data_IF_619036252752
#
_entry.id   IF_619036252752
#
_cell.length_a   1.000
_cell.length_b   1.000
_cell.length_c   1.000
_cell.angle_alpha   90.00
_cell.angle_beta   90.00
_cell.angle_gamma   90.00
#
_symmetry.space_group_name_H-M   'P 1'
#
loop_
_entity.id
_entity.type
_entity.pdbx_description
1 polymer ?
#
# COMPACT_ATOMS: atom_id res chain seq x y z
N UNK A 1 -41.20 59.95 60.14
CA UNK A 1 -40.99 60.23 59.01
C UNK A 1 -39.47 59.95 59.10
N UNK A 2 -39.11 58.67 58.68
CA UNK A 2 -37.96 58.11 58.89
C UNK A 2 -37.75 56.11 58.21
N UNK A 3 -39.16 56.31 57.80
CA UNK A 3 -39.36 54.38 57.71
C UNK A 3 -39.58 54.74 55.69
N UNK A 4 -39.67 55.88 54.88
CA UNK A 4 -39.54 55.56 53.87
C UNK A 4 -38.14 56.05 52.83
N UNK A 5 -37.19 56.42 53.84
CA UNK A 5 -35.58 56.96 53.25
C UNK A 5 -35.05 55.30 52.99
N UNK A 6 -35.18 54.38 54.11
CA UNK A 6 -34.32 53.30 53.91
C UNK A 6 -35.12 52.22 52.83
N UNK A 7 -36.34 52.37 52.25
CA UNK A 7 -36.45 51.17 51.49
C UNK A 7 -36.01 51.81 50.15
N UNK A 8 -35.62 53.24 49.76
CA UNK A 8 -35.34 53.39 48.36
C UNK A 8 -34.15 52.54 48.30
N UNK A 9 -33.45 53.25 49.13
CA UNK A 9 -31.74 52.61 49.23
C UNK A 9 -31.23 51.55 48.97
N UNK A 10 -32.21 50.29 49.39
CA UNK A 10 -32.19 49.09 49.90
C UNK A 10 -33.03 48.75 48.41
N UNK A 11 -33.39 49.33 47.71
CA UNK A 11 -34.30 48.75 46.72
C UNK A 11 -33.12 48.94 44.88
N UNK A 12 -32.38 50.49 45.31
CA UNK A 12 -31.55 50.93 44.87
C UNK A 12 -30.26 50.16 44.51
N UNK A 13 -29.50 49.61 45.68
CA UNK A 13 -28.83 48.62 46.32
C UNK A 13 -28.81 47.22 45.39
N UNK A 14 -30.43 46.84 45.80
CA UNK A 14 -30.53 45.53 45.21
C UNK A 14 -30.58 45.48 43.39
N UNK A 15 -31.52 46.48 42.76
CA UNK A 15 -31.44 47.02 41.51
C UNK A 15 -30.14 46.88 40.59
N UNK A 16 -28.93 47.62 41.77
CA UNK A 16 -27.78 47.57 41.30
C UNK A 16 -26.83 46.38 41.49
N UNK A 17 -27.23 45.74 41.98
CA UNK A 17 -26.81 44.32 42.68
C UNK A 17 -27.26 43.15 41.26
N UNK A 18 -28.38 42.88 41.21
CA UNK A 18 -28.97 42.25 40.58
C UNK A 18 -28.94 42.77 38.88
N UNK A 19 -28.76 44.00 38.75
CA UNK A 19 -28.14 44.50 37.38
C UNK A 19 -26.42 43.96 37.06
N UNK A 20 -25.94 44.49 37.83
CA UNK A 20 -24.54 43.93 38.14
C UNK A 20 -24.61 42.33 37.56
N UNK A 21 -25.17 41.53 38.16
CA UNK A 21 -25.55 39.51 38.43
C UNK A 21 -25.96 39.78 36.91
N UNK A 22 -27.12 40.42 36.14
CA UNK A 22 -27.32 40.08 34.79
C UNK A 22 -26.13 40.52 33.78
N UNK A 23 -25.15 41.38 34.13
CA UNK A 23 -24.65 41.82 33.16
C UNK A 23 -23.53 41.07 32.96
N UNK A 24 -22.97 40.61 34.41
CA UNK A 24 -22.10 39.49 34.52
C UNK A 24 -22.17 38.32 33.52
N UNK A 25 -23.62 37.56 33.48
CA UNK A 25 -24.05 36.93 33.13
C UNK A 25 -24.25 36.91 31.87
N UNK A 26 -24.69 38.12 31.56
CA UNK A 26 -24.57 38.19 29.59
C UNK A 26 -23.24 38.35 29.03
N UNK A 27 -21.88 38.87 29.97
CA UNK A 27 -21.01 39.08 29.21
C UNK A 27 -20.17 37.63 29.29
N UNK A 28 -20.80 36.59 30.67
CA UNK A 28 -20.43 35.58 30.23
C UNK A 28 -21.11 34.80 28.81
N UNK A 29 -22.37 34.40 28.90
CA UNK A 29 -22.95 34.31 27.62
C UNK A 29 -22.44 34.77 26.24
N UNK A 30 -22.18 35.78 26.14
CA UNK A 30 -21.37 36.63 25.21
C UNK A 30 -20.09 35.70 24.81
N UNK A 31 -19.04 36.10 25.89
CA UNK A 31 -17.97 35.26 26.28
C UNK A 31 -17.78 33.86 25.06
N UNK A 32 -18.84 32.96 26.25
CA UNK A 32 -18.97 31.90 25.21
C UNK A 32 -19.49 31.76 23.86
N UNK A 33 -20.35 33.01 23.59
CA UNK A 33 -20.53 32.57 21.91
C UNK A 33 -19.82 33.00 21.26
N UNK A 34 -18.44 34.01 21.38
CA UNK A 34 -17.53 34.68 20.73
C UNK A 34 -16.53 33.25 20.91
N UNK A 35 -16.22 32.67 21.84
CA UNK A 35 -15.42 31.54 22.01
C UNK A 35 -15.57 30.68 21.13
N UNK A 36 -17.41 30.30 20.73
CA UNK A 36 -17.72 28.91 20.51
C UNK A 36 -17.72 29.66 18.73
N UNK A 37 -17.87 30.70 18.59
CA UNK A 37 -17.82 31.06 16.76
C UNK A 37 -16.65 31.56 16.34
N UNK A 38 -15.23 32.02 17.18
CA UNK A 38 -14.01 31.56 17.33
C UNK A 38 -13.52 29.99 16.85
N UNK A 39 -13.50 29.16 17.60
CA UNK A 39 -13.93 27.90 17.33
C UNK A 39 -14.43 27.19 16.30
N UNK A 40 -15.66 27.55 16.10
CA UNK A 40 -16.10 27.39 14.50
C UNK A 40 -15.49 27.46 13.14
N UNK A 41 -15.32 29.26 13.61
CA UNK A 41 -14.21 29.96 12.17
C UNK A 41 -13.05 29.46 11.87
N UNK A 42 -12.07 28.99 13.44
CA UNK A 42 -11.01 27.74 13.08
C UNK A 42 -11.44 26.47 12.69
N UNK A 43 -12.32 25.68 13.07
CA UNK A 43 -12.79 24.80 12.60
C UNK A 43 -12.90 24.61 11.50
N UNK A 44 -13.85 25.82 10.46
CA UNK A 44 -13.80 26.19 9.42
C UNK A 44 -12.70 26.72 8.42
N UNK A 45 -12.12 27.15 9.22
CA UNK A 45 -10.03 27.40 8.76
C UNK A 45 -9.25 26.28 8.40
N UNK A 46 -9.58 25.25 9.37
CA UNK A 46 -8.76 23.60 9.74
C UNK A 46 -9.56 22.97 8.65
N UNK A 47 -10.69 23.43 8.49
CA UNK A 47 -11.39 22.11 7.20
C UNK A 47 -10.75 22.60 5.54
N UNK A 48 -10.88 23.89 5.60
CA UNK A 48 -10.67 24.92 4.43
C UNK A 48 -8.94 24.24 4.56
N UNK A 49 -8.42 24.01 5.17
CA UNK A 49 -6.73 23.91 5.22
C UNK A 49 -6.08 22.60 5.26
N UNK A 50 -7.17 21.96 5.92
CA UNK A 50 -6.82 20.24 5.96
C UNK A 50 -7.51 19.74 4.72
N UNK A 51 -8.38 20.70 3.51
CA UNK A 51 -8.56 20.18 2.21
C UNK A 51 -9.87 18.92 2.57
N UNK A 52 -10.97 19.38 2.34
CA UNK A 52 -11.99 18.69 2.07
C UNK A 52 -11.25 17.86 0.28
N UNK A 53 -10.45 17.32 0.64
CA UNK A 53 -10.80 15.85 -0.34
C UNK A 53 -10.61 15.05 0.26
N UNK A 54 -12.10 14.34 0.31
CA UNK A 54 -12.29 14.74 -1.50
C UNK A 54 -11.69 13.76 -2.13
N UNK A 55 -10.79 12.76 -1.91
CA UNK A 55 -9.71 12.45 -2.81
C UNK A 55 -10.65 12.05 -4.32
N UNK A 56 -11.30 13.05 -5.04
CA UNK A 56 -11.30 12.74 -6.55
C UNK A 56 -10.41 13.98 -6.43
N UNK A 57 -9.01 13.08 -7.19
CA UNK A 57 -8.68 14.10 -8.11
C UNK A 57 -9.64 14.01 -9.51
N UNK A 58 -10.77 15.19 -9.39
CA UNK A 58 -11.35 15.15 -11.01
C UNK A 58 -9.85 15.96 -11.53
N UNK A 59 -9.57 14.53 -12.43
CA UNK A 59 -8.71 14.21 -13.37
C UNK A 59 -9.14 15.23 -14.72
N UNK A 60 -9.74 16.68 -14.78
CA UNK A 60 -10.52 17.31 -15.55
C UNK A 60 -8.85 18.14 -15.64
N UNK A 61 -7.88 17.87 -15.94
CA UNK A 61 -6.46 18.38 -16.85
C UNK A 61 -7.09 17.72 -18.26
N UNK A 62 -8.05 19.04 -18.88
CA UNK A 62 -8.72 19.15 -20.42
C UNK A 62 -7.87 18.68 -21.74
N UNK A 63 -6.88 17.46 -21.02
CA UNK A 63 -6.22 17.23 -22.30
C UNK A 63 -6.11 15.19 -22.14
N UNK A 64 -5.07 15.10 -23.67
CA UNK A 64 -4.44 13.55 -23.36
C UNK A 64 -3.23 13.76 -22.24
N UNK A 65 -2.99 12.64 -21.96
CA UNK A 65 -2.31 12.35 -21.08
C UNK A 65 -1.42 11.02 -21.06
N UNK A 66 -0.74 10.79 -20.14
CA UNK A 66 0.07 9.73 -19.78
C UNK A 66 -0.39 9.43 -18.57
N UNK A 67 -1.04 8.42 -18.14
CA UNK A 67 -1.59 7.72 -16.85
C UNK A 67 -0.17 7.24 -15.91
N UNK A 68 -0.65 7.54 -14.98
CA UNK A 68 1.51 7.08 -14.14
C UNK A 68 0.50 6.34 -12.94
N UNK A 69 1.08 4.85 -12.54
CA UNK A 69 0.85 4.38 -11.21
C UNK A 69 1.96 3.74 -10.71
N UNK A 70 2.13 4.33 -9.73
CA UNK A 70 3.28 3.65 -8.35
C UNK A 70 2.92 2.06 -7.71
N UNK A 71 3.97 1.26 -7.82
CA UNK A 71 4.35 0.14 -6.97
C UNK A 71 5.14 0.20 -6.38
N UNK A 72 5.28 0.66 -5.59
CA UNK A 72 6.68 0.83 -4.11
C UNK A 72 6.32 0.25 -3.12
N UNK A 73 7.72 -0.93 -2.79
CA UNK A 73 7.65 -1.10 -1.55
C UNK A 73 7.35 -2.67 -1.17
N UNK A 74 6.79 -3.43 -0.14
CA UNK A 74 6.40 -4.79 -0.38
C UNK A 74 5.44 -5.29 -1.02
N UNK A 75 4.88 -5.94 -1.41
CA UNK A 75 3.33 -6.36 -2.14
C UNK A 75 2.69 -7.16 -1.06
N UNK A 76 1.92 -6.45 -0.35
CA UNK A 76 1.24 -7.34 0.53
C UNK A 76 -0.08 -6.77 0.84
N UNK A 77 -1.62 -7.47 1.00
CA UNK A 77 -2.61 -7.08 1.33
C UNK A 77 -2.52 -5.81 2.52
N UNK A 78 -2.05 -6.03 3.19
CA UNK A 78 -1.99 -5.00 4.39
C UNK A 78 -0.61 -3.69 4.46
N UNK A 79 -0.16 -3.47 3.04
CA UNK A 79 0.55 -2.49 2.77
C UNK A 79 0.38 -1.62 1.84
N UNK A 80 0.70 -0.46 1.28
CA UNK A 80 0.14 0.53 0.63
C UNK A 80 -0.13 -0.43 -1.18
N UNK A 81 1.07 -1.22 -1.36
CA UNK A 81 0.99 -2.58 -2.45
C UNK A 81 0.58 -3.22 -2.67
N UNK A 82 -0.86 -2.88 -2.18
CA UNK A 82 -1.46 -3.95 -2.32
C UNK A 82 -2.64 -4.42 -3.81
N UNK A 83 -2.96 -5.57 -3.62
CA UNK A 83 -3.86 -5.65 -5.14
C UNK A 83 -4.98 -4.80 -5.34
N UNK A 84 -5.84 -4.46 -4.11
CA UNK A 84 -7.08 -3.63 -4.29
C UNK A 84 -7.14 -2.37 -4.74
N UNK A 85 -5.72 -1.90 -3.90
CA UNK A 85 -5.35 -0.15 -4.84
C UNK A 85 -4.74 -0.15 -6.03
N UNK A 86 -3.92 -1.64 -6.49
CA UNK A 86 -3.39 -1.39 -7.91
C UNK A 86 -4.75 -1.60 -8.75
N UNK A 87 -5.23 -2.54 -8.54
CA UNK A 87 -6.29 -2.87 -9.81
C UNK A 87 -7.79 -1.79 -9.67
N UNK A 88 -7.33 -0.81 -8.52
CA UNK A 88 -8.70 0.25 -8.86
C UNK A 88 -7.70 1.54 -9.49
N UNK A 89 -6.19 1.36 -9.04
CA UNK A 89 -5.99 2.88 -10.21
C UNK A 89 -5.14 1.85 -11.56
N UNK A 90 -5.33 0.82 -12.01
CA UNK A 90 -5.69 0.58 -12.88
C UNK A 90 -6.88 0.81 -13.85
N UNK A 91 -7.64 0.34 -12.90
CA UNK A 91 -8.94 0.46 -13.45
C UNK A 91 -9.76 1.70 -13.89
N UNK A 92 -8.89 2.97 -12.83
CA UNK A 92 -9.55 4.47 -13.01
C UNK A 92 -8.25 4.69 -14.29
N UNK A 93 -7.35 4.45 -14.50
CA UNK A 93 -6.60 5.04 -15.42
C UNK A 93 -7.08 4.28 -17.10
N UNK A 94 -7.44 2.97 -17.06
CA UNK A 94 -7.96 2.03 -18.21
C UNK A 94 -9.41 2.71 -18.65
N UNK A 95 -10.41 3.39 -17.89
CA UNK A 95 -11.30 3.81 -18.31
C UNK A 95 -11.40 5.27 -18.70
N UNK A 96 -10.32 5.86 -18.09
CA UNK A 96 -10.09 7.58 -18.33
C UNK A 96 -10.24 7.82 -19.75
N UNK A 97 -10.66 8.80 -20.35
CA UNK A 97 -10.55 9.06 -21.87
C UNK A 97 -9.53 9.56 -22.50
N UNK A 98 -8.80 10.32 -21.90
CA UNK A 98 -8.04 11.09 -22.21
C UNK A 98 -6.36 10.20 -21.95
N UNK A 99 -6.48 9.19 -21.14
CA UNK A 99 -5.12 8.27 -21.18
C UNK A 99 -4.86 7.69 -22.78
N UNK A 100 -3.68 7.93 -22.97
CA UNK A 100 -3.12 7.55 -24.03
C UNK A 100 -2.23 6.49 -23.87
N UNK A 101 -2.06 5.75 -22.70
CA UNK A 101 -1.04 5.02 -22.26
C UNK A 101 -0.67 4.93 -20.49
N UNK A 102 -0.74 3.77 -20.38
CA UNK A 102 -0.66 3.22 -18.71
C UNK A 102 0.86 2.92 -18.51
N UNK A 103 1.68 4.04 -17.71
CA UNK A 103 2.56 3.48 -17.58
C UNK A 103 2.68 2.95 -15.96
N UNK A 104 3.59 1.63 -15.22
CA UNK A 104 3.51 1.12 -13.97
C UNK A 104 4.72 1.66 -13.81
N UNK A 105 5.10 2.43 -12.66
CA UNK A 105 6.74 2.15 -12.46
C UNK A 105 6.50 1.16 -11.15
N UNK A 106 7.79 0.82 -11.51
CA UNK A 106 7.89 -0.21 -9.93
C UNK A 106 9.21 -0.12 -9.59
N UNK A 107 9.28 -0.02 -8.06
CA UNK A 107 9.97 0.31 -7.08
C UNK A 107 9.38 -1.16 -5.76
N UNK A 108 10.07 -1.99 -6.20
CA UNK A 108 9.81 -3.43 -5.12
C UNK A 108 10.28 -4.52 -5.47
N UNK A 109 10.67 -5.40 -4.02
CA UNK A 109 11.55 -5.99 -3.93
C UNK A 109 10.81 -7.70 -3.98
N UNK A 110 9.33 -7.22 -4.40
CA UNK A 110 8.06 -8.54 -4.31
C UNK A 110 7.09 -8.63 -2.78
N UNK A 111 6.96 -9.50 -3.05
CA UNK A 111 5.66 -10.16 -1.74
C UNK A 111 4.87 -11.29 -2.15
N UNK A 112 3.69 -11.20 -1.84
CA UNK A 112 2.57 -11.61 -1.46
C UNK A 112 2.62 -12.05 -3.18
N UNK A 113 2.55 -13.88 -3.27
CA UNK A 113 2.27 -14.25 -4.91
C UNK A 113 1.09 -14.31 -5.04
N UNK A 114 0.03 -14.22 -3.97
CA UNK A 114 -1.65 -14.12 -4.14
C UNK A 114 -1.86 -12.84 -4.93
N UNK A 115 -1.50 -11.99 -4.06
CA UNK A 115 -1.62 -10.68 -4.45
C UNK A 115 -0.70 -9.78 -5.65
N UNK A 116 0.24 -9.98 -6.08
CA UNK A 116 1.04 -9.86 -7.25
C UNK A 116 0.17 -10.95 -8.45
N UNK A 117 -0.41 -12.30 -8.14
CA UNK A 117 -1.38 -12.85 -9.06
C UNK A 117 -2.47 -12.16 -9.71
N UNK A 118 -3.11 -11.80 -8.52
CA UNK A 118 -4.43 -10.88 -8.40
C UNK A 118 -4.37 -9.75 -9.42
N UNK A 119 -2.91 -8.74 -9.21
CA UNK A 119 -2.94 -7.78 -10.32
C UNK A 119 -2.54 -8.21 -11.74
N UNK A 120 -1.39 -9.66 -11.61
CA UNK A 120 -0.85 -9.71 -13.04
C UNK A 120 -2.50 -10.04 -14.11
N UNK A 121 -3.66 -11.12 -13.56
CA UNK A 121 -4.61 -11.09 -13.91
C UNK A 121 -5.35 -9.96 -14.30
N UNK A 122 -5.64 -8.69 -13.75
CA UNK A 122 -5.94 -7.44 -13.85
C UNK A 122 -5.75 -6.67 -15.01
N UNK A 123 -4.02 -6.65 -15.16
CA UNK A 123 -2.93 -5.70 -16.09
C UNK A 123 -3.34 -7.27 -17.61
N UNK A 124 -3.75 -8.08 -17.20
CA UNK A 124 -4.11 -9.16 -19.36
C UNK A 124 -5.58 -8.34 -19.13
N UNK A 125 -6.01 -8.49 -18.13
CA UNK A 125 -7.86 -8.36 -18.51
C UNK A 125 -7.79 -6.89 -18.95
N UNK A 126 -7.59 -6.00 -18.75
CA UNK A 126 -7.83 -4.37 -18.99
C UNK A 126 -6.94 -4.35 -20.30
N UNK A 127 -5.65 -4.79 -20.57
CA UNK A 127 -5.24 -4.95 -21.94
C UNK A 127 -6.06 -5.70 -22.79
N UNK A 128 -6.61 -6.33 -22.58
CA UNK A 128 -7.74 -6.97 -23.24
C UNK A 128 -9.07 -6.09 -23.89
N UNK A 129 -9.34 -5.59 -22.81
CA UNK A 129 -10.60 -5.02 -22.47
C UNK A 129 -10.01 -3.22 -23.52
N UNK A 130 -9.08 -3.00 -22.86
CA UNK A 130 -8.41 -1.68 -23.78
C UNK A 130 -7.28 -1.83 -24.84
N UNK A 131 -7.18 -2.84 -26.22
CA UNK A 131 -6.40 -2.82 -26.68
C UNK A 131 -5.61 -1.61 -27.21
N UNK A 132 -6.25 -1.01 -27.15
CA UNK A 132 -5.73 0.81 -28.03
C UNK A 132 -4.56 1.32 -26.90
N UNK A 133 -4.60 1.33 -25.56
CA UNK A 133 -4.31 2.08 -24.17
C UNK A 133 -2.73 0.64 -24.08
N UNK A 134 -1.66 1.37 -24.09
CA UNK A 134 -0.61 0.25 -23.65
C UNK A 134 -0.63 0.35 -22.69
N UNK A 135 0.11 -0.64 -22.12
CA UNK A 135 0.63 -0.88 -20.65
C UNK A 135 2.14 -0.85 -20.66
N UNK A 136 2.89 0.15 -19.77
CA UNK A 136 3.98 -0.13 -19.96
C UNK A 136 4.53 0.01 -18.72
N UNK A 137 5.65 -0.90 -18.46
CA UNK A 137 6.46 -0.94 -17.06
C UNK A 137 7.85 -0.07 -17.19
N UNK A 138 7.52 0.64 -16.39
CA UNK A 138 9.14 1.16 -16.19
C UNK A 138 10.04 1.00 -14.48
N UNK A 139 10.90 0.10 -14.75
CA UNK A 139 11.51 -0.05 -13.57
C UNK A 139 12.48 0.68 -13.06
N UNK A 140 12.01 1.28 -11.62
CA UNK A 140 13.09 2.25 -10.86
C UNK A 140 14.56 1.32 -10.54
N UNK A 141 14.66 1.29 -9.33
CA UNK A 141 16.13 0.92 -8.49
C UNK A 141 15.83 -0.23 -8.67
N UNK A 142 14.39 -1.27 -8.44
CA UNK A 142 13.92 -2.99 -8.35
C UNK A 142 13.01 -3.33 -8.67
N UNK A 143 12.92 -4.16 -9.68
CA UNK A 143 11.45 -4.73 -9.71
C UNK A 143 12.00 -6.62 -9.79
N UNK A 144 11.84 -7.04 -8.54
CA UNK A 144 12.17 -8.59 -8.14
C UNK A 144 11.18 -9.48 -7.61
N UNK A 145 11.03 -10.79 -7.54
CA UNK A 145 9.91 -11.51 -7.22
C UNK A 145 8.71 -10.92 -8.19
N UNK A 146 7.60 -11.21 -6.58
CA UNK A 146 6.16 -10.59 -6.99
C UNK A 146 5.92 -9.16 -7.70
N UNK A 147 7.23 -8.29 -7.70
CA UNK A 147 7.26 -7.24 -9.11
C UNK A 147 7.12 -7.34 -10.14
N UNK A 148 8.24 -8.77 -10.44
CA UNK A 148 8.47 -8.59 -11.57
C UNK A 148 7.60 -10.11 -12.10
N UNK A 149 6.33 -10.90 -11.40
CA UNK A 149 5.26 -11.80 -11.67
C UNK A 149 4.54 -10.37 -12.36
N UNK A 150 4.07 -9.21 -11.62
CA UNK A 150 2.94 -8.35 -12.21
C UNK A 150 3.84 -7.52 -13.28
N UNK A 151 5.24 -7.01 -13.39
CA UNK A 151 5.80 -6.62 -14.61
C UNK A 151 5.57 -7.60 -15.92
N UNK A 152 5.99 -8.92 -15.48
CA UNK A 152 5.55 -9.81 -16.93
C UNK A 152 4.26 -9.54 -17.70
N UNK A 153 3.21 -8.86 -16.96
CA UNK A 153 1.94 -8.98 -17.59
C UNK A 153 1.82 -7.53 -18.67
N UNK A 154 2.66 -6.97 -18.50
CA UNK A 154 3.09 -5.57 -19.74
C UNK A 154 3.39 -6.03 -21.10
N UNK A 155 2.86 -5.19 -22.01
CA UNK A 155 3.28 -4.86 -23.17
C UNK A 155 5.21 -4.60 -23.41
N UNK A 156 5.41 -4.00 -22.48
CA UNK A 156 7.25 -3.88 -22.52
C UNK A 156 7.48 -3.75 -21.07
N UNK A 157 8.89 -3.48 -20.99
CA UNK A 157 9.38 -3.36 -19.56
C UNK A 157 10.32 -2.65 -20.17
N UNK A 158 10.51 -1.31 -19.54
CA UNK A 158 11.79 -0.53 -19.72
C UNK A 158 12.70 -0.40 -18.21
N UNK A 159 13.89 -0.42 -18.08
CA UNK A 159 14.95 -0.50 -17.21
C UNK A 159 15.70 0.67 -17.13
N UNK A 160 16.30 1.05 -15.97
CA UNK A 160 17.40 1.70 -16.23
C UNK A 160 18.56 0.59 -16.31
N UNK A 161 20.25 0.93 -16.71
CA UNK A 161 21.08 0.12 -16.49
C UNK A 161 21.73 -1.18 -15.62
N UNK A 162 21.23 -0.20 -14.22
CA UNK A 162 21.83 -0.76 -12.88
C UNK A 162 20.40 -1.05 -11.99
N UNK A 163 19.25 -1.34 -12.92
CA UNK A 163 17.73 -1.47 -11.88
C UNK A 163 18.05 -3.46 -11.69
N UNK A 164 17.59 -3.36 -10.66
CA UNK A 164 17.61 -4.49 -10.29
C UNK A 164 16.17 -5.68 -10.83
N UNK A 165 16.36 -6.49 -11.55
CA UNK A 165 15.36 -7.31 -11.93
C UNK A 165 15.47 -8.68 -11.70
N UNK A 166 14.52 -9.55 -11.59
CA UNK A 166 14.44 -10.51 -11.76
C UNK A 166 14.17 -11.21 -10.07
N UNK A 167 14.78 -12.14 -9.38
CA UNK A 167 14.35 -12.58 -8.02
C UNK A 167 13.27 -13.59 -8.59
N UNK A 168 13.28 -14.23 -9.69
CA UNK A 168 12.04 -15.53 -9.81
C UNK A 168 12.08 -16.70 -9.50
N UNK A 169 11.52 -16.61 -8.02
CA UNK A 169 11.39 -17.78 -7.22
C UNK A 169 11.07 -17.69 -6.48
N UNK A 170 10.74 -18.99 -5.51
CA UNK A 170 9.20 -18.88 -3.97
C UNK A 170 10.32 -19.28 -2.93
N UNK A 171 10.10 -18.51 -2.15
CA UNK A 171 10.41 -18.96 -0.58
C UNK A 171 9.48 -19.19 1.00
N UNK A 172 9.92 -19.95 0.92
CA UNK A 172 9.24 -19.72 2.63
C UNK A 172 10.42 -20.08 3.85
N UNK A 173 10.51 -19.13 4.63
CA UNK A 173 11.38 -19.73 5.36
C UNK A 173 11.39 -19.12 7.04
N UNK A 174 12.24 -19.11 7.74
CA UNK A 174 11.88 -19.07 9.33
C UNK A 174 12.84 -19.83 10.11
N UNK A 175 13.13 -19.53 11.65
CA UNK A 175 14.10 -20.13 12.06
C UNK A 175 13.97 -21.11 12.83
N UNK A 176 15.17 -22.03 13.43
CA UNK A 176 15.03 -23.06 14.04
C UNK A 176 15.68 -22.44 15.83
N UNK A 177 14.82 -23.07 16.90
CA UNK A 177 15.74 -22.61 18.62
C UNK A 177 15.88 -23.55 18.92
N UNK A 178 15.33 -25.16 18.34
CA UNK A 178 15.79 -26.43 19.33
C UNK A 178 17.13 -26.23 19.95
N UNK A 179 18.31 -26.26 19.45
CA UNK A 179 19.58 -25.86 20.09
C UNK A 179 20.11 -25.05 21.09
N UNK A 180 18.84 -23.78 20.85
CA UNK A 180 19.34 -22.69 21.72
C UNK A 180 18.23 -23.07 22.77
N UNK A 181 17.20 -23.06 23.25
CA UNK A 181 16.28 -23.90 24.43
C UNK A 181 16.93 -24.90 24.91
N UNK A 182 17.84 -26.02 24.67
CA UNK A 182 18.64 -27.25 25.30
C UNK A 182 19.64 -26.54 26.20
N UNK A 183 20.46 -25.71 25.21
CA UNK A 183 21.30 -24.60 26.28
C UNK A 183 21.07 -23.75 27.65
N UNK A 184 19.60 -23.49 27.43
CA UNK A 184 19.06 -22.75 28.47
C UNK A 184 18.14 -23.44 29.12
N UNK A 185 18.21 -24.80 29.18
CA UNK A 185 17.08 -25.93 29.77
C UNK A 185 15.42 -25.57 29.80
N UNK A 186 14.93 -24.78 28.58
CA UNK A 186 13.90 -24.50 28.00
C UNK A 186 13.51 -26.08 27.40
N UNK A 187 11.87 -26.07 28.13
CA UNK A 187 11.19 -27.48 27.65
C UNK A 187 10.02 -26.75 26.96
N UNK A 188 9.82 -27.64 25.42
CA UNK A 188 8.62 -27.24 24.54
C UNK A 188 7.53 -28.16 24.88
N UNK A 189 6.23 -27.50 25.20
CA UNK A 189 5.08 -28.95 25.63
C UNK A 189 4.04 -28.37 24.66
N UNK A 190 4.22 -28.97 23.41
CA UNK A 190 2.82 -28.79 22.51
C UNK A 190 2.01 -29.91 22.54
N UNK A 191 0.50 -29.60 22.60
CA UNK A 191 -0.78 -30.39 22.51
C UNK A 191 -1.22 -29.88 21.21
N UNK A 192 -1.55 -31.20 20.16
CA UNK A 192 -2.63 -30.73 18.99
C UNK A 192 -3.39 -31.42 18.75
N UNK A 193 -4.34 -30.76 18.29
CA UNK A 193 -5.15 -32.08 17.59
C UNK A 193 -5.07 -31.86 16.26
N UNK A 194 -5.27 -33.03 15.31
CA UNK A 194 -4.44 -32.60 13.46
C UNK A 194 -3.09 -33.16 13.59
N UNK A 195 -2.60 -33.90 13.27
CA UNK A 195 -1.29 -34.98 12.84
C UNK A 195 -0.34 -33.20 12.67
N UNK A 196 -0.59 -32.70 11.31
CA UNK A 196 0.42 -31.83 11.01
C UNK A 196 0.24 -30.51 11.72
N UNK A 197 -0.60 -30.15 12.64
CA UNK A 197 -0.86 -28.87 13.44
C UNK A 197 0.30 -28.05 14.32
N UNK A 198 1.15 -28.57 14.23
CA UNK A 198 2.57 -28.06 14.69
C UNK A 198 3.77 -27.65 13.50
N UNK A 199 3.24 -28.03 12.65
CA UNK A 199 3.61 -27.48 11.09
C UNK A 199 4.73 -26.15 11.04
N UNK A 200 6.41 -25.84 11.01
CA UNK A 200 6.68 -24.67 10.56
C UNK A 200 7.18 -24.35 12.39
N UNK A 201 6.59 -25.11 13.21
CA UNK A 201 6.80 -24.72 14.54
C UNK A 201 8.51 -24.22 14.20
N UNK A 202 8.79 -23.02 15.03
CA UNK A 202 10.12 -22.84 15.48
C UNK A 202 10.94 -23.69 16.45
N UNK A 203 10.01 -24.25 17.51
CA UNK A 203 10.69 -24.65 18.50
C UNK A 203 10.61 -25.94 18.53
N UNK A 204 10.07 -26.89 17.59
CA UNK A 204 10.23 -28.04 17.01
C UNK A 204 11.26 -28.55 16.09
N UNK A 205 11.93 -29.79 16.44
CA UNK A 205 13.11 -30.56 15.43
C UNK A 205 12.27 -30.16 14.23
N UNK A 206 13.38 -30.41 12.89
CA UNK A 206 12.48 -30.39 11.51
C UNK A 206 12.02 -31.81 11.14
N UNK A 207 10.43 -31.68 10.65
CA UNK A 207 10.35 -32.97 10.31
C UNK A 207 10.65 -33.22 9.21
N UNK A 208 10.75 -34.57 7.97
CA UNK A 208 11.30 -34.76 6.71
C UNK A 208 10.10 -34.43 6.32
N UNK A 209 9.19 -35.08 6.69
CA UNK A 209 7.54 -35.49 6.03
C UNK A 209 7.47 -33.70 5.61
N UNK A 210 7.25 -33.02 6.63
CA UNK A 210 6.87 -31.37 6.49
C UNK A 210 7.71 -30.62 5.71
N UNK A 211 8.94 -31.15 5.71
CA UNK A 211 9.94 -30.49 4.70
C UNK A 211 9.63 -30.99 3.09
N UNK A 212 9.26 -31.88 3.01
CA UNK A 212 9.06 -32.66 1.78
C UNK A 212 7.96 -32.01 1.08
N UNK A 213 6.83 -31.61 2.38
CA UNK A 213 5.39 -31.19 1.71
C UNK A 213 6.03 -29.73 1.16
N UNK A 214 6.68 -29.08 1.95
CA UNK A 214 6.89 -27.59 1.96
C UNK A 214 7.68 -27.62 0.35
N UNK A 215 8.80 -28.61 0.44
CA UNK A 215 9.13 -28.39 -1.00
C UNK A 215 8.48 -28.52 -2.26
N UNK A 216 7.35 -29.57 -2.47
CA UNK A 216 6.14 -29.50 -3.35
C UNK A 216 5.74 -28.28 -3.37
N UNK A 217 5.11 -27.58 -2.34
CA UNK A 217 4.22 -26.82 -2.35
C UNK A 217 5.40 -25.09 -2.83
N UNK A 218 6.12 -25.31 -2.90
CA UNK A 218 7.40 -24.16 -3.34
C UNK A 218 7.40 -24.42 -4.66
N UNK A 219 7.72 -25.57 -5.41
CA UNK A 219 7.98 -26.05 -6.78
C UNK A 219 6.21 -25.87 -7.15
N UNK A 220 5.36 -26.02 -6.71
CA UNK A 220 3.98 -26.15 -7.30
C UNK A 220 3.61 -24.21 -7.74
N UNK A 221 4.38 -23.48 -6.83
CA UNK A 221 4.00 -22.36 -6.87
C UNK A 221 4.88 -21.56 -7.83
N UNK A 222 6.34 -22.09 -7.57
CA UNK A 222 7.44 -21.73 -8.28
C UNK A 222 6.99 -22.05 -10.48
N UNK A 223 6.18 -23.12 -10.29
CA UNK A 223 6.32 -23.47 -11.82
C UNK A 223 4.96 -22.14 -11.74
N UNK A 224 3.80 -22.14 -11.37
CA UNK A 224 2.93 -20.96 -11.90
C UNK A 224 3.85 -19.32 -11.96
N UNK A 225 4.65 -19.16 -11.15
CA UNK A 225 5.21 -17.76 -11.78
C UNK A 225 6.36 -18.02 -12.86
N UNK A 226 6.81 -18.91 -12.87
CA UNK A 226 7.55 -19.59 -14.41
C UNK A 226 6.60 -19.58 -15.39
N UNK A 227 5.53 -19.92 -15.49
CA UNK A 227 4.27 -20.10 -16.63
C UNK A 227 4.04 -18.64 -16.84
N UNK A 228 3.84 -17.57 -15.76
CA UNK A 228 3.32 -16.25 -16.12
C UNK A 228 4.77 -15.45 -16.19
N UNK A 229 5.93 -15.67 -16.44
CA UNK A 229 6.90 -15.21 -17.03
C UNK A 229 7.28 -15.36 -18.41
N UNK A 230 6.82 -16.72 -18.82
CA UNK A 230 6.87 -17.50 -20.04
C UNK A 230 5.79 -16.91 -20.91
N UNK A 231 4.95 -17.03 -20.24
CA UNK A 231 3.53 -16.22 -20.77
C UNK A 231 3.97 -15.21 -21.35
N UNK A 232 4.22 -13.83 -20.42
CA UNK A 232 4.59 -12.88 -20.75
C UNK A 232 5.23 -12.15 -21.83
N UNK A 233 6.39 -12.61 -21.37
CA UNK A 233 7.61 -12.45 -22.45
C UNK A 233 7.63 -13.47 -23.76
N UNK A 234 7.06 -14.53 -23.79
CA UNK A 234 6.76 -15.25 -25.06
C UNK A 234 8.31 -15.35 -25.76
N UNK A 235 8.40 -15.36 -27.07
CA UNK A 235 9.73 -15.45 -27.95
C UNK A 235 10.93 -14.53 -27.67
N UNK A 236 10.55 -13.64 -27.04
CA UNK A 236 11.46 -12.64 -26.07
C UNK A 236 12.90 -13.11 -25.52
N UNK A 237 11.99 -14.25 -24.38
CA UNK A 237 12.87 -14.69 -23.38
C UNK A 237 13.81 -15.71 -23.98
N UNK A 238 15.23 -15.26 -23.32
CA UNK A 238 16.20 -16.33 -23.73
C UNK A 238 16.51 -16.99 -22.08
N UNK A 239 16.05 -18.12 -21.87
CA UNK A 239 15.88 -18.97 -20.93
C UNK A 239 17.24 -19.45 -20.53
N UNK A 240 18.13 -19.53 -19.32
CA UNK A 240 19.26 -19.68 -19.02
C UNK A 240 18.63 -20.86 -18.39
N UNK A 241 19.78 -21.96 -17.46
CA UNK A 241 19.73 -22.33 -16.59
C UNK A 241 19.62 -21.71 -15.20
N UNK A 242 19.97 -20.75 -15.42
CA UNK A 242 19.75 -19.35 -13.59
C UNK A 242 18.75 -19.23 -13.90
N UNK A 243 18.11 -19.24 -15.05
CA UNK A 243 16.70 -18.32 -15.64
C UNK A 243 15.69 -17.58 -13.86
N UNK A 244 15.46 -19.02 -14.00
CA UNK A 244 14.52 -19.39 -12.65
C UNK A 244 14.82 -19.63 -11.44
N UNK A 245 16.32 -19.49 -10.95
CA UNK A 245 16.83 -20.21 -9.94
C UNK A 245 16.73 -18.70 -9.06
N UNK A 246 16.13 -17.95 -8.94
CA UNK A 246 15.73 -16.91 -7.70
C UNK A 246 17.45 -15.72 -7.86
N UNK A 247 17.75 -15.98 -9.25
CA UNK A 247 18.90 -14.82 -8.91
C UNK A 247 18.21 -13.74 -9.56
N UNK A 248 19.30 -12.11 -9.17
CA UNK A 248 18.90 -11.02 -9.61
C UNK A 248 19.74 -10.93 -10.88
N UNK A 249 19.32 -9.60 -11.86
CA UNK A 249 19.87 -9.17 -13.07
C UNK A 249 20.10 -8.20 -12.90
N UNK A 250 21.28 -7.33 -13.43
CA UNK A 250 20.94 -5.50 -14.00
C UNK A 250 20.19 -5.77 -14.77
N UNK A 251 19.79 -4.38 -15.46
CA UNK A 251 18.91 -3.83 -16.40
C UNK A 251 19.46 -4.34 -17.62
N UNK A 252 20.66 -3.92 -17.76
CA UNK A 252 21.86 -4.12 -18.97
C UNK A 252 21.44 -5.79 -19.31
N UNK A 253 21.57 -6.24 -18.23
CA UNK A 253 21.49 -8.16 -18.91
C UNK A 253 19.94 -8.53 -18.47
N UNK A 254 19.17 -7.79 -17.82
CA UNK A 254 17.74 -8.26 -18.18
C UNK A 254 17.23 -8.13 -19.44
N UNK A 255 17.92 -7.03 -20.21
CA UNK A 255 17.63 -6.20 -21.56
C UNK A 255 18.27 -7.74 -22.51
N UNK A 256 19.27 -8.50 -22.57
CA UNK A 256 19.74 -9.47 -22.75
C UNK A 256 19.19 -10.44 -23.22
N UNK A 257 18.81 -10.99 -21.80
CA UNK A 257 17.74 -12.08 -21.72
C UNK A 257 16.56 -12.03 -21.91
N UNK A 258 16.28 -11.12 -22.27
CA UNK A 258 14.81 -10.93 -22.95
C UNK A 258 13.54 -10.67 -21.60
N UNK A 259 14.15 -10.42 -20.21
CA UNK A 259 13.22 -9.94 -19.40
C UNK A 259 13.25 -8.67 -18.85
N UNK A 260 13.72 -8.10 -19.88
CA UNK A 260 13.38 -6.73 -20.05
C UNK A 260 13.17 -6.44 -21.65
N UNK A 261 13.05 -5.37 -21.92
CA UNK A 261 12.64 -4.87 -23.48
C UNK A 261 13.87 -3.53 -24.11
N UNK A 262 13.66 -2.83 -23.24
CA UNK A 262 14.25 -1.30 -23.28
C UNK A 262 14.58 -0.86 -22.16
N UNK A 263 16.20 0.23 -22.46
CA UNK A 263 15.81 1.74 -21.25
C UNK A 263 14.95 2.71 -21.56
N UNK A 264 14.73 2.94 -20.35
CA UNK A 264 13.82 4.32 -20.08
C UNK A 264 13.96 4.52 -18.63
N UNK A 265 13.44 5.79 -18.69
CA UNK A 265 12.51 6.47 -17.45
C UNK A 265 10.87 6.99 -17.71
N UNK A 266 10.34 7.55 -17.01
CA UNK A 266 8.99 8.12 -16.63
C UNK A 266 8.93 8.38 -18.01
N UNK A 267 9.86 9.62 -17.64
CA UNK A 267 9.75 10.70 -18.61
C UNK A 267 9.68 10.76 -19.86
N UNK A 268 10.79 9.46 -20.21
CA UNK A 268 11.25 9.22 -21.64
C UNK A 268 10.34 8.21 -22.31
N UNK A 269 9.62 7.13 -21.30
CA UNK A 269 8.52 6.84 -22.12
C UNK A 269 6.96 7.64 -22.19
N UNK A 270 7.04 8.53 -21.62
CA UNK A 270 5.89 9.73 -22.21
C UNK A 270 6.48 10.49 -23.41
N UNK A 271 7.57 10.97 -23.11
CA UNK A 271 8.00 11.44 -24.25
C UNK A 271 8.23 10.95 -25.49
N UNK A 272 8.95 9.84 -25.11
CA UNK A 272 9.27 9.29 -26.24
C UNK A 272 8.82 8.28 -27.29
N UNK A 273 8.05 7.46 -26.27
CA UNK A 273 7.50 6.83 -26.63
C UNK A 273 5.84 6.47 -26.72
N UNK A 274 5.28 7.20 -26.05
CA UNK A 274 3.96 7.24 -25.86
C UNK A 274 3.70 8.90 -26.69
N UNK A 275 4.54 9.48 -26.65
CA UNK A 275 4.19 10.97 -27.51
C UNK A 275 3.22 12.12 -26.82
N UNK A 276 3.30 11.82 -25.49
CA UNK A 276 2.35 12.53 -24.28
C UNK A 276 3.07 13.02 -23.46
N UNK A 277 3.75 14.26 -22.49
CA UNK A 277 4.30 14.39 -21.92
C UNK A 277 3.83 14.62 -20.31
N UNK A 278 2.46 15.12 -20.81
CA UNK A 278 1.69 15.14 -20.09
C UNK A 278 1.70 13.66 -18.70
N UNK A 279 1.50 14.05 -17.63
CA UNK A 279 1.75 12.63 -17.07
C UNK A 279 0.71 13.35 -16.16
N UNK A 280 -0.49 12.23 -15.37
CA UNK A 280 -1.14 11.99 -14.39
C UNK A 280 -1.20 10.85 -13.49
N UNK A 281 -1.07 11.22 -12.14
CA UNK A 281 -1.17 10.25 -11.24
C UNK A 281 -2.18 9.74 -11.03
N UNK A 282 -2.48 8.17 -11.12
CA UNK A 282 -3.83 7.73 -10.37
C UNK A 282 -3.17 6.34 -9.49
N UNK A 283 -2.29 6.76 -8.97
CA UNK A 283 -2.06 5.69 -7.78
C UNK A 283 -3.23 6.27 -6.57
N UNK A 284 -3.29 5.04 -6.51
CA UNK A 284 -4.87 5.06 -5.07
C UNK A 284 -3.57 4.53 -3.66
N UNK A 285 -4.18 5.86 -3.18
CA UNK A 285 -3.39 6.23 -1.68
C UNK A 285 -4.67 6.08 -0.96
N UNK A 286 -4.10 5.27 0.09
CA UNK A 286 -5.33 5.10 1.65
C UNK A 286 -5.53 6.59 1.74
N UNK A 287 -6.79 6.70 1.86
CA UNK A 287 -7.35 8.51 1.95
C UNK A 287 -6.74 8.59 3.65
N UNK A 288 -6.48 10.14 4.00
CA UNK A 288 -5.94 10.28 5.35
C UNK A 288 -6.64 10.26 6.35
N UNK A 289 -8.26 9.97 6.04
CA UNK A 289 -9.23 9.00 7.31
C UNK A 289 -8.47 8.05 7.42
N UNK A 290 -8.41 6.99 6.66
CA UNK A 290 -8.00 5.78 7.42
C UNK A 290 -6.68 5.55 7.78
N UNK A 291 -5.29 6.55 7.00
CA UNK A 291 -4.45 6.44 7.86
C UNK A 291 -4.54 6.81 9.28
N UNK A 292 -5.35 7.70 9.74
CA UNK A 292 -5.13 8.74 11.02
C UNK A 292 -6.42 7.39 11.64
N UNK A 293 -6.87 6.68 11.30
CA UNK A 293 -8.36 5.13 11.56
C UNK A 293 -7.12 4.40 12.33
N UNK A 294 -6.23 3.92 11.88
CA UNK A 294 -4.98 3.04 11.43
C UNK A 294 -4.12 3.42 12.73
N UNK A 295 -3.47 4.78 11.96
CA UNK A 295 -2.54 5.28 14.07
C UNK A 295 -3.56 5.32 15.17
N UNK A 296 -4.17 5.98 15.17
CA UNK A 296 -5.42 6.07 16.37
C UNK A 296 -5.31 4.87 17.05
N UNK A 297 -6.20 3.95 16.32
CA UNK A 297 -6.46 2.39 16.80
C UNK A 297 -4.94 1.77 16.84
N UNK A 298 -4.32 1.61 16.29
CA UNK A 298 -2.48 0.79 16.62
C UNK A 298 -2.51 1.70 18.18
N UNK A 299 -2.65 3.05 18.20
CA UNK A 299 -1.98 3.65 19.29
C UNK A 299 -2.43 2.81 21.06
N UNK A 300 -4.49 2.76 20.33
CA UNK A 300 -5.02 2.11 21.57
C UNK A 300 -5.24 0.62 21.54
N UNK A 301 -5.12 -0.10 20.61
CA UNK A 301 -3.79 -1.81 20.77
C UNK A 301 -2.66 -1.82 21.11
N UNK A 302 -2.01 -1.09 21.20
CA UNK A 302 -0.60 -0.68 21.88
C UNK A 302 -0.99 -0.93 23.34
N UNK A 303 -2.13 -0.18 23.81
CA UNK A 303 -2.94 -0.38 25.66
C UNK A 303 -3.04 -1.80 25.94
N UNK A 304 -3.27 -2.72 25.03
CA UNK A 304 -4.45 -3.99 25.00
C UNK A 304 -3.60 -5.09 24.31
N UNK A 305 -2.29 -5.34 24.76
CA UNK A 305 -1.19 -6.05 23.73
C UNK A 305 -2.11 -7.65 23.69
N UNK A 306 -3.22 -7.78 24.19
CA UNK A 306 -3.71 -9.35 23.81
C UNK A 306 -4.10 -10.29 22.95
N UNK A 307 -3.79 -9.77 21.39
CA UNK A 307 -4.84 -10.57 20.34
C UNK A 307 -4.11 -10.09 19.48
N UNK A 308 -3.02 -11.06 18.64
CA UNK A 308 -2.43 -10.69 17.23
C UNK A 308 -1.34 -12.17 17.67
N UNK A 309 -1.99 -13.66 16.90
CA UNK A 309 -1.53 -14.94 16.27
C UNK A 309 -0.68 -14.29 14.93
N UNK A 310 0.38 -15.02 15.01
CA UNK A 310 1.32 -14.49 13.88
C UNK A 310 1.14 -15.72 12.82
N UNK A 311 0.55 -16.32 11.91
CA UNK A 311 0.87 -17.59 11.14
C UNK A 311 1.98 -16.69 9.70
N UNK A 312 2.77 -17.88 9.75
CA UNK A 312 4.06 -17.83 8.60
C UNK A 312 4.00 -17.45 7.45
N UNK A 313 3.56 -16.22 6.78
CA UNK A 313 2.82 -16.31 5.25
C UNK A 313 4.10 -16.70 4.43
N UNK A 314 4.04 -17.27 3.18
CA UNK A 314 4.78 -17.09 2.09
C UNK A 314 5.14 -16.09 0.99
N UNK A 315 5.98 -16.00 1.34
CA UNK A 315 6.56 -14.42 0.49
C UNK A 315 7.60 -14.63 -0.46
N UNK A 316 6.98 -14.46 -1.76
CA UNK A 316 8.29 -14.05 -2.54
C UNK A 316 9.21 -13.16 -2.56
N UNK A 317 10.45 -12.78 -2.18
CA UNK A 317 11.54 -12.12 -2.35
C UNK A 317 12.49 -12.11 -3.45
#
# INVERSE_FOLDING_TARGET
MADENNNWERSVLEKLAMSALQEQRRARHWGIFFKSLTFGYLFLLLFLFMGWSGDKVDGSLSGKHTALIDLTGVISSDSNANADNLIGSLQDAFKDKNTVGVILRINSPGGSPVQAGLVNDEIRRQRKLHPDIPLYVVVEDMCASGGYYIAAAADKIYVNKASIVGSIGVLMDGFGFTGTMQKLGVERRLFTAGENKGFMDPFSPLNPKHEAFTRKMLEDIHMQFIDVVKQGRGKRLKETPETFSGLFWTGDKAIEMGLADEYGSVDSVARDVLKEENIVDFTTHEGFADRLAKKFGAGVASMFPGFGAQLGAVTLR
#
